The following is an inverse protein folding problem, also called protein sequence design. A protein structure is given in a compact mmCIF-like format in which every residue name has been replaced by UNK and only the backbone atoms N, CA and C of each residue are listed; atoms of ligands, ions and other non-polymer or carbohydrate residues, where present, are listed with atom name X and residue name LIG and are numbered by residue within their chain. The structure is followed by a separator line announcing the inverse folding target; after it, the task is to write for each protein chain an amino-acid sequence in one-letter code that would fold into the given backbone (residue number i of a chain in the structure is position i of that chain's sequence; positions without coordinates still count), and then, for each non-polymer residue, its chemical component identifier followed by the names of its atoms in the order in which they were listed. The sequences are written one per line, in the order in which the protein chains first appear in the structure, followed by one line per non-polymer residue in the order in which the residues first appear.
data_IF_450162015427
#
_entry.id   IF_450162015427
#
_cell.length_a   1.000
_cell.length_b   1.000
_cell.length_c   1.000
_cell.angle_alpha   90.00
_cell.angle_beta   90.00
_cell.angle_gamma   90.00
#
_symmetry.space_group_name_H-M   'P 1'
#
loop_
_entity.id
_entity.type
_entity.pdbx_description
1 polymer ?
#
# COMPACT_ATOMS: atom_id res chain seq x y z
N UNK A 1 -19.11 -6.47 -6.78
CA UNK A 1 -17.93 -6.84 -6.07
C UNK A 1 -17.96 -8.31 -6.17
N UNK A 2 -16.49 -8.85 -6.30
CA UNK A 2 -16.63 -10.28 -6.20
C UNK A 2 -17.29 -10.95 -5.78
N UNK A 3 -18.34 -11.64 -6.11
CA UNK A 3 -19.27 -12.55 -5.27
C UNK A 3 -18.51 -14.15 -5.16
N UNK A 4 -17.00 -14.18 -5.14
CA UNK A 4 -16.40 -15.26 -5.34
C UNK A 4 -15.25 -15.11 -4.30
N UNK A 5 -14.99 -15.77 -3.51
CA UNK A 5 -13.96 -16.03 -2.38
C UNK A 5 -12.80 -15.32 -3.43
N UNK A 6 -11.94 -14.55 -2.84
CA UNK A 6 -10.28 -14.03 -3.30
C UNK A 6 -9.50 -15.33 -3.60
N UNK A 7 -9.52 -16.51 -2.31
CA UNK A 7 -8.24 -17.59 -2.53
C UNK A 7 -8.82 -18.38 -3.85
N UNK A 8 -9.80 -19.33 -3.17
CA UNK A 8 -10.18 -20.75 -3.93
C UNK A 8 -11.74 -20.38 -4.91
N UNK A 9 -11.95 -19.10 -5.12
CA UNK A 9 -13.12 -18.88 -6.28
C UNK A 9 -14.60 -19.38 -5.76
N UNK A 10 -14.16 -20.26 -5.24
CA UNK A 10 -15.87 -20.83 -4.17
C UNK A 10 -16.91 -19.57 -4.45
N UNK A 11 -17.90 -19.62 -4.77
CA UNK A 11 -19.08 -19.14 -4.84
C UNK A 11 -20.57 -19.03 -3.49
N UNK A 12 -19.57 -19.70 -2.40
CA UNK A 12 -20.41 -19.85 -1.47
C UNK A 12 -20.53 -18.04 -0.58
N UNK A 13 -21.00 -18.62 0.17
CA UNK A 13 -21.28 -17.00 1.15
C UNK A 13 -20.22 -16.55 1.79
N UNK A 14 -19.80 -15.45 1.49
CA UNK A 14 -18.27 -14.88 2.17
C UNK A 14 -18.53 -14.64 3.63
N UNK A 15 -17.35 -14.75 3.99
CA UNK A 15 -17.29 -13.86 5.33
C UNK A 15 -16.44 -12.88 6.00
N UNK A 16 -16.39 -12.49 6.90
CA UNK A 16 -15.45 -10.92 7.47
C UNK A 16 -14.31 -11.84 7.45
N UNK A 17 -13.46 -11.72 7.41
CA UNK A 17 -11.77 -12.07 7.93
C UNK A 17 -11.07 -10.43 8.36
N UNK A 18 -10.30 -10.72 9.31
CA UNK A 18 -9.30 -9.36 10.06
C UNK A 18 -8.35 -9.29 8.86
N UNK A 19 -7.71 -8.40 8.88
CA UNK A 19 -7.03 -7.67 8.00
C UNK A 19 -5.38 -8.49 8.47
N UNK A 20 -5.24 -7.56 10.16
CA UNK A 20 -4.66 -8.11 11.16
C UNK A 20 -5.11 -9.07 11.88
N UNK A 21 -4.58 -10.67 12.70
CA UNK A 21 -5.06 -11.72 13.04
C UNK A 21 -5.79 -10.84 14.34
N UNK A 22 -6.96 -11.03 14.92
CA UNK A 22 -8.23 -10.18 16.16
C UNK A 22 -7.10 -11.27 17.44
N UNK A 23 -6.74 -12.05 17.10
CA UNK A 23 -5.09 -12.49 18.48
C UNK A 23 -4.20 -10.88 18.85
N UNK A 24 -3.97 -9.98 17.96
CA UNK A 24 -2.86 -9.22 17.91
C UNK A 24 -3.48 -7.91 19.49
N UNK A 25 -5.03 -7.99 19.24
CA UNK A 25 -6.10 -7.00 20.13
C UNK A 25 -6.03 -7.46 21.64
N UNK A 26 -5.27 -8.85 21.55
CA UNK A 26 -5.40 -9.75 23.18
C UNK A 26 -4.00 -10.04 24.15
N UNK A 27 -2.73 -9.59 23.12
CA UNK A 27 -1.62 -9.68 23.54
C UNK A 27 -1.02 -8.69 24.39
N UNK A 28 -1.88 -7.30 24.56
CA UNK A 28 -1.23 -6.38 25.61
C UNK A 28 -0.40 -5.20 24.59
N UNK A 29 -1.50 -4.95 23.55
CA UNK A 29 -0.68 -3.57 22.49
C UNK A 29 -1.73 -2.69 23.15
N UNK A 30 -1.17 -1.88 22.46
CA UNK A 30 -2.17 -0.24 23.34
C UNK A 30 -3.36 0.11 21.79
N UNK A 31 -4.51 -0.22 22.40
CA UNK A 31 -5.75 -0.54 21.24
C UNK A 31 -6.38 1.07 21.72
N UNK A 32 -5.51 1.79 22.35
CA UNK A 32 -6.12 3.61 22.22
C UNK A 32 -6.55 3.91 20.26
N UNK A 33 -8.11 3.87 20.14
CA UNK A 33 -8.05 4.54 19.05
C UNK A 33 -6.92 5.50 18.29
N UNK A 34 -6.82 5.14 16.76
CA UNK A 34 -5.93 5.93 16.01
C UNK A 34 -6.85 5.91 14.64
N UNK A 35 -6.16 7.17 14.21
CA UNK A 35 -7.04 7.36 12.83
C UNK A 35 -6.26 6.06 11.97
N UNK A 36 -7.14 5.45 11.07
CA UNK A 36 -6.82 4.77 10.14
C UNK A 36 -6.83 4.94 8.80
N UNK A 37 -5.81 4.85 7.12
CA UNK A 37 -5.66 5.27 6.43
C UNK A 37 -5.35 4.30 5.52
N UNK A 38 -6.18 4.11 4.70
CA UNK A 38 -5.56 3.14 3.62
C UNK A 38 -5.87 3.97 1.74
N UNK A 39 -5.07 3.85 1.07
CA UNK A 39 -4.57 4.26 -0.08
C UNK A 39 -3.45 3.84 -1.01
N UNK A 40 -3.17 4.35 -2.49
CA UNK A 40 -2.32 4.23 -3.66
C UNK A 40 -0.73 4.93 -2.42
N UNK A 41 -0.09 4.13 -2.80
CA UNK A 41 1.58 4.71 -2.47
C UNK A 41 2.06 5.66 -2.49
N UNK A 42 1.78 6.79 -3.53
CA UNK A 42 1.52 7.66 -4.56
C UNK A 42 0.38 8.86 -4.93
N UNK A 43 -0.70 8.07 -3.99
CA UNK A 43 -1.76 9.15 -4.00
C UNK A 43 -1.95 9.13 -2.51
N UNK A 44 -3.17 10.61 -2.16
CA UNK A 44 -3.31 10.55 -0.92
C UNK A 44 -4.28 10.04 0.01
N UNK A 45 -4.11 8.94 0.82
CA UNK A 45 -4.67 7.96 1.79
C UNK A 45 -6.12 8.73 2.11
N UNK A 46 -7.34 7.71 2.05
CA UNK A 46 -8.18 7.88 2.16
C UNK A 46 -8.47 7.21 3.65
N UNK A 47 -8.89 8.07 4.48
CA UNK A 47 -9.69 8.11 5.95
C UNK A 47 -10.59 7.42 6.13
N UNK A 48 -10.29 6.35 6.95
CA UNK A 48 -11.27 4.85 7.02
C UNK A 48 -12.02 4.54 8.87
N UNK A 49 -11.45 6.28 9.23
CA UNK A 49 -12.47 6.38 10.77
C UNK A 49 -11.18 6.41 11.46
N UNK A 50 -11.76 6.44 12.59
CA UNK A 50 -11.10 6.10 14.12
C UNK A 50 -11.31 4.97 14.53
N UNK A 51 -10.73 4.09 15.21
CA UNK A 51 -11.30 2.72 15.83
C UNK A 51 -9.95 2.02 16.46
N UNK A 52 -10.06 1.62 17.76
CA UNK A 52 -8.65 0.76 17.75
C UNK A 52 -8.18 0.05 16.65
N UNK A 53 -6.88 -0.20 16.96
CA UNK A 53 -6.08 -0.87 15.53
C UNK A 53 -6.54 -3.03 15.90
N UNK A 54 -6.41 -3.14 14.61
CA UNK A 54 -6.75 -4.98 14.25
C UNK A 54 -8.02 -5.05 13.93
N UNK A 55 -8.73 -4.04 13.94
CA UNK A 55 -10.22 -4.34 13.63
C UNK A 55 -10.96 -4.18 12.03
N UNK A 56 -9.73 -3.45 11.48
CA UNK A 56 -10.21 -3.67 10.12
C UNK A 56 -10.47 -5.14 9.49
N UNK A 57 -11.39 -5.23 8.63
CA UNK A 57 -12.02 -6.62 8.16
C UNK A 57 -12.44 -6.74 7.06
N UNK A 58 -12.07 -7.44 5.78
CA UNK A 58 -12.75 -7.44 4.34
C UNK A 58 -13.51 -8.97 4.81
N UNK A 59 -14.58 -8.55 3.42
CA UNK A 59 -15.81 -9.98 3.50
C UNK A 59 -15.37 -10.45 2.12
N UNK A 60 -14.43 -11.26 1.97
CA UNK A 60 -14.04 -11.48 0.23
C UNK A 60 -13.45 -13.35 0.71
N UNK A 61 -13.87 -14.10 1.04
CA UNK A 61 -13.11 -15.69 1.94
C UNK A 61 -14.97 -16.38 2.25
N UNK A 62 -14.41 -17.60 1.61
CA UNK A 62 -15.59 -18.91 1.89
C UNK A 62 -15.29 -19.23 3.60
N UNK A 63 -16.51 -20.04 4.12
CA UNK A 63 -16.20 -20.33 5.27
C UNK A 63 -15.06 -21.45 5.41
N UNK A 64 -14.65 -22.46 4.42
CA UNK A 64 -13.51 -22.86 3.95
C UNK A 64 -12.33 -22.63 4.03
N UNK A 65 -12.17 -21.63 3.36
CA UNK A 65 -10.59 -20.67 3.25
C UNK A 65 -10.23 -20.30 4.84
N UNK A 66 -11.48 -19.00 5.09
CA UNK A 66 -11.41 -18.48 6.48
C UNK A 66 -11.58 -19.58 7.47
N UNK A 67 -12.08 -20.37 7.67
CA UNK A 67 -11.49 -21.33 9.37
C UNK A 67 -11.25 -22.08 9.12
N UNK A 68 -9.84 -22.21 7.73
CA UNK A 68 -9.23 -23.79 7.49
C UNK A 68 -8.16 -23.09 7.52
N UNK A 69 -7.41 -23.16 6.41
CA UNK A 69 -6.07 -23.10 6.36
C UNK A 69 -5.60 -21.15 6.64
N UNK A 70 -6.11 -20.25 6.23
CA UNK A 70 -6.01 -19.34 6.99
C UNK A 70 -6.26 -18.89 8.97
N UNK A 71 -7.07 -19.78 9.30
CA UNK A 71 -7.32 -20.24 10.77
C UNK A 71 -5.53 -20.47 11.27
N UNK A 72 -5.64 -21.75 10.77
CA UNK A 72 -4.12 -22.89 11.10
C UNK A 72 -3.20 -22.23 11.01
N UNK A 73 -2.70 -20.51 10.18
CA UNK A 73 -1.90 -19.98 10.09
C UNK A 73 -1.61 -18.42 11.11
N UNK A 74 -2.85 -18.31 11.22
CA UNK A 74 -3.18 -17.27 12.56
C UNK A 74 -2.73 -18.16 14.13
N UNK A 75 -2.82 -19.09 14.14
CA UNK A 75 -2.64 -19.76 15.59
C UNK A 75 -1.17 -19.82 15.48
N UNK A 76 0.05 -20.23 14.58
CA UNK A 76 1.03 -20.19 13.95
C UNK A 76 1.60 -19.00 14.60
N UNK A 77 1.19 -17.92 14.02
CA UNK A 77 1.59 -16.68 13.73
C UNK A 77 1.63 -15.82 15.04
N UNK A 78 0.53 -16.29 15.71
CA UNK A 78 0.17 -15.49 17.04
C UNK A 78 1.32 -16.91 18.20
N UNK A 79 1.39 -17.77 17.86
CA UNK A 79 2.18 -18.95 19.18
C UNK A 79 3.72 -18.01 18.64
N UNK A 80 4.15 -17.68 17.56
CA UNK A 80 5.67 -17.60 17.08
C UNK A 80 6.15 -16.09 17.08
N UNK A 81 4.82 -15.16 16.62
CA UNK A 81 5.30 -13.63 17.14
C UNK A 81 4.69 -12.59 18.22
N UNK A 82 3.59 -13.20 18.70
CA UNK A 82 3.23 -12.60 19.99
C UNK A 82 4.75 -11.53 20.90
N UNK A 83 5.25 -12.36 21.02
CA UNK A 83 6.56 -12.07 21.87
C UNK A 83 7.38 -11.15 21.24
N UNK A 84 7.61 -11.35 19.86
CA UNK A 84 8.55 -10.36 19.12
C UNK A 84 7.83 -9.03 19.12
N UNK A 85 6.32 -9.25 18.57
CA UNK A 85 5.53 -7.74 18.72
C UNK A 85 5.90 -7.31 19.81
N UNK A 86 5.27 -7.29 20.92
CA UNK A 86 5.93 -6.75 21.85
C UNK A 86 7.21 -6.76 22.12
N UNK A 87 8.01 -6.80 21.82
CA UNK A 87 9.76 -6.57 21.54
C UNK A 87 10.69 -7.42 22.81
N UNK A 88 10.04 -8.67 22.93
CA UNK A 88 10.45 -9.61 23.82
C UNK A 88 11.22 -10.32 22.23
N UNK A 89 12.24 -10.60 22.88
CA UNK A 89 14.15 -11.61 22.39
C UNK A 89 12.91 -12.68 22.42
N UNK A 90 13.19 -13.58 21.00
CA UNK A 90 12.77 -14.53 20.35
C UNK A 90 13.70 -15.31 19.18
N UNK A 91 13.17 -16.82 19.54
CA UNK A 91 13.57 -18.00 18.39
C UNK A 91 12.23 -18.23 17.54
N UNK A 92 12.57 -18.14 15.93
CA UNK A 92 11.69 -18.46 14.98
C UNK A 92 12.27 -20.00 14.39
N UNK A 93 12.04 -21.16 15.09
CA UNK A 93 12.21 -22.31 14.81
C UNK A 93 12.41 -22.45 13.57
N UNK A 94 12.77 -23.73 12.24
CA UNK A 94 12.66 -23.80 11.06
C UNK A 94 11.91 -24.70 10.46
N UNK A 95 10.82 -25.10 11.45
CA UNK A 95 9.37 -25.61 10.79
C UNK A 95 8.45 -24.42 11.10
N UNK A 96 9.02 -23.55 11.59
CA UNK A 96 7.54 -21.82 11.70
C UNK A 96 7.42 -21.24 10.35
N UNK A 97 8.95 -21.24 9.71
CA UNK A 97 9.81 -20.23 8.59
C UNK A 97 8.96 -19.99 7.65
N UNK A 98 8.28 -21.71 7.27
CA UNK A 98 7.33 -21.25 6.29
C UNK A 98 5.50 -20.77 6.31
N UNK A 99 5.17 -21.20 7.50
CA UNK A 99 4.21 -20.77 8.23
C UNK A 99 4.54 -19.32 8.56
N UNK A 100 5.05 -18.53 8.78
CA UNK A 100 5.39 -17.31 9.40
C UNK A 100 5.61 -16.40 7.85
N UNK A 101 6.25 -16.54 6.90
CA UNK A 101 6.26 -16.22 5.62
C UNK A 101 5.29 -16.28 5.05
N UNK A 102 4.41 -17.85 4.45
CA UNK A 102 2.80 -17.56 4.47
C UNK A 102 1.92 -16.75 4.86
N UNK A 103 2.22 -16.59 6.25
CA UNK A 103 1.13 -15.85 6.98
C UNK A 103 1.37 -13.77 6.39
N UNK A 104 2.77 -13.53 6.90
CA UNK A 104 2.72 -12.27 6.27
C UNK A 104 2.34 -12.04 4.73
N UNK A 105 2.55 -13.41 3.51
CA UNK A 105 2.05 -13.20 2.15
C UNK A 105 0.79 -13.44 2.10
N UNK A 106 -0.05 -13.56 3.00
CA UNK A 106 -1.45 -14.20 3.47
C UNK A 106 -2.08 -12.62 4.06
N UNK A 107 -1.43 -12.00 4.76
CA UNK A 107 -1.93 -11.09 5.25
C UNK A 107 -1.93 -9.38 4.76
N UNK A 108 -0.40 -9.33 3.63
CA UNK A 108 -0.81 -8.41 2.67
C UNK A 108 -1.21 -8.66 1.80
N UNK A 109 -2.06 -9.78 1.38
CA UNK A 109 -3.22 -10.09 0.01
C UNK A 109 -4.43 -9.92 -0.04
N UNK A 110 -4.57 -9.77 2.07
CA UNK A 110 -5.75 -9.60 2.60
C UNK A 110 -5.81 -8.15 2.52
N UNK A 111 -4.60 -7.63 3.44
CA UNK A 111 -4.73 -5.78 3.36
C UNK A 111 -5.06 -5.55 1.84
N UNK A 112 -4.49 -5.81 0.86
CA UNK A 112 -4.59 -5.17 -0.86
C UNK A 112 -6.63 -5.64 -0.92
N UNK A 113 -7.17 -6.12 -0.16
CA UNK A 113 -8.71 -6.14 -0.47
C UNK A 113 -9.39 -5.52 0.13
N UNK A 114 -9.15 -4.33 1.12
CA UNK A 114 -9.03 -3.23 1.61
C UNK A 114 -9.79 -2.34 0.48
N UNK A 115 -8.96 -2.15 -0.34
CA UNK A 115 -9.30 -1.40 -1.96
C UNK A 115 -10.48 -1.44 -2.33
N UNK A 116 -11.22 -0.23 -3.06
CA UNK A 116 -12.25 -0.70 -4.03
C UNK A 116 -11.89 -2.21 -4.91
N UNK A 117 -12.67 -2.21 -5.62
CA UNK A 117 -13.04 -3.10 -6.83
C UNK A 117 -12.29 -2.47 -8.08
N UNK A 118 -12.54 -1.15 -8.33
CA UNK A 118 -12.41 -0.22 -9.55
C UNK A 118 -10.56 0.29 -8.88
N UNK A 119 -10.53 0.51 -7.75
CA UNK A 119 -9.36 1.03 -7.17
C UNK A 119 -7.95 -0.11 -7.71
N UNK A 120 -8.38 -1.63 -7.30
CA UNK A 120 -7.60 -2.74 -7.80
C UNK A 120 -7.49 -3.03 -9.15
N UNK A 121 -8.80 -2.44 -10.22
CA UNK A 121 -8.30 -2.58 -11.15
C UNK A 121 -7.99 -1.52 -12.44
N UNK A 122 -7.74 -0.43 -11.51
CA UNK A 122 -6.78 0.89 -12.12
C UNK A 122 -5.28 0.79 -11.05
N UNK A 123 -5.04 -0.26 -10.90
CA UNK A 123 -3.65 -0.96 -10.76
C UNK A 123 -2.79 -0.67 -9.13
N UNK A 124 -4.07 -0.63 -7.72
CA UNK A 124 -4.07 -0.60 -6.67
C UNK A 124 -4.29 -1.94 -5.73
N UNK A 125 -4.09 -3.01 -6.87
CA UNK A 125 -4.36 -4.33 -6.65
C UNK A 125 -3.22 -5.61 -6.66
N UNK A 126 -3.36 -6.80 -6.42
CA UNK A 126 -2.53 -7.64 -7.02
C UNK A 126 -3.12 -8.53 -7.54
N UNK A 127 -2.44 -9.21 -8.62
CA UNK A 127 -3.43 -10.10 -9.52
C UNK A 127 -4.00 -11.54 -9.04
N UNK A 128 -5.10 -11.56 -9.29
CA UNK A 128 -5.91 -12.55 -8.84
C UNK A 128 -4.96 -14.14 -8.70
N UNK A 129 -4.49 -14.16 -9.70
CA UNK A 129 -3.81 -15.55 -10.20
C UNK A 129 -2.59 -15.38 -8.75
N UNK A 130 -2.26 -14.49 -8.01
CA UNK A 130 -1.18 -14.84 -7.17
C UNK A 130 -2.03 -15.28 -5.89
N UNK A 131 -3.36 -14.73 -5.56
CA UNK A 131 -4.18 -15.67 -4.46
C UNK A 131 -4.47 -17.20 -4.75
N UNK A 132 -5.05 -16.81 -5.50
CA UNK A 132 -5.21 -18.70 -6.22
C UNK A 132 -3.75 -19.69 -6.01
N UNK A 133 -2.61 -18.94 -6.43
CA UNK A 133 -1.51 -20.14 -6.09
C UNK A 133 -1.09 -19.93 -4.75
N UNK A 134 -1.38 -18.82 -4.18
CA UNK A 134 -0.76 -19.05 -2.50
C UNK A 134 -1.90 -19.91 -2.08
N UNK A 135 -3.15 -20.06 -2.40
CA UNK A 135 -4.40 -20.97 -2.15
C UNK A 135 -3.73 -22.53 -2.43
N UNK A 136 -3.14 -22.79 -3.57
CA UNK A 136 -3.26 -24.14 -4.22
C UNK A 136 -1.72 -24.64 -3.11
N UNK A 137 -0.94 -23.52 -2.69
CA UNK A 137 0.40 -24.07 -1.60
C UNK A 137 -0.21 -24.25 -0.45
N UNK A 138 -1.47 -23.93 0.14
CA UNK A 138 -2.12 -24.27 1.63
C UNK A 138 -1.55 -25.36 2.46
N UNK A 139 -1.24 -26.61 1.95
CA UNK A 139 -1.31 -27.72 2.36
C UNK A 139 0.46 -27.78 2.55
N UNK A 140 1.40 -27.21 2.09
CA UNK A 140 2.46 -27.24 1.92
C UNK A 140 3.00 -26.25 3.18
N UNK A 141 2.09 -24.87 3.88
CA UNK A 141 2.15 -23.99 4.20
C UNK A 141 3.60 -23.67 4.23
N UNK A 142 3.77 -23.08 3.10
CA UNK A 142 5.04 -22.20 2.42
C UNK A 142 4.51 -20.78 1.40
N UNK A 143 5.10 -20.22 1.41
CA UNK A 143 5.09 -18.97 0.76
C UNK A 143 5.14 -19.26 -0.88
N UNK A 144 4.51 -18.32 -1.63
CA UNK A 144 4.85 -18.87 -3.01
C UNK A 144 6.58 -18.71 -3.28
N UNK A 145 6.40 -20.10 -4.33
CA UNK A 145 8.11 -20.51 -4.87
C UNK A 145 9.33 -19.33 -4.75
N UNK A 146 8.86 -18.06 -5.51
CA UNK A 146 10.00 -16.94 -5.86
C UNK A 146 9.69 -15.93 -4.37
N UNK A 147 9.92 -16.78 -3.32
CA UNK A 147 9.38 -15.47 -2.45
C UNK A 147 11.15 -15.73 -1.54
N UNK A 148 11.02 -14.51 -0.97
CA UNK A 148 12.23 -14.27 0.04
C UNK A 148 11.23 -13.32 1.12
N UNK A 149 12.17 -13.65 2.42
CA UNK A 149 11.42 -13.08 3.24
C UNK A 149 12.27 -12.67 4.52
N UNK A 150 12.44 -11.90 5.21
CA UNK A 150 13.40 -11.10 6.39
C UNK A 150 12.38 -10.50 7.47
N UNK A 151 12.88 -10.72 9.08
CA UNK A 151 12.39 -10.34 9.98
C UNK A 151 13.57 -9.66 10.64
N UNK A 152 12.97 -7.89 11.09
CA UNK A 152 13.17 -7.08 12.01
C UNK A 152 12.98 -6.11 13.02
N UNK A 153 13.58 -5.44 13.51
CA UNK A 153 13.42 -4.78 14.42
C UNK A 153 12.56 -3.10 13.83
N UNK A 154 11.48 -2.66 14.39
CA UNK A 154 11.28 -1.71 14.08
C UNK A 154 10.93 -1.06 15.34
N UNK A 155 11.34 0.73 15.12
CA UNK A 155 10.91 1.91 16.03
C UNK A 155 10.61 2.64 15.06
N UNK A 156 9.29 3.20 16.17
CA UNK A 156 8.12 4.24 15.75
C UNK A 156 7.17 4.23 16.12
N UNK A 157 5.98 5.45 15.62
CA UNK A 157 5.12 5.66 16.42
C UNK A 157 3.76 4.93 15.69
N UNK A 158 3.99 4.17 14.54
CA UNK A 158 3.03 3.30 13.63
C UNK A 158 3.09 2.42 14.11
N UNK A 159 1.72 1.61 15.17
CA UNK A 159 1.30 0.71 15.57
C UNK A 159 1.45 -0.81 14.62
N UNK A 160 0.91 -0.11 13.88
CA UNK A 160 0.32 -1.79 12.58
C UNK A 160 0.56 -0.99 11.43
N UNK A 161 0.97 -1.32 9.72
CA UNK A 161 0.84 -1.08 9.08
C UNK A 161 1.07 -2.79 8.26
N UNK A 162 0.47 -2.46 6.75
CA UNK A 162 0.66 -3.13 5.70
C UNK A 162 1.22 -2.21 4.48
N UNK A 163 2.36 -2.81 3.82
CA UNK A 163 2.26 -1.83 2.62
C UNK A 163 3.19 -2.53 1.42
N UNK A 164 2.32 -3.19 0.48
CA UNK A 164 2.86 -3.33 -0.45
C UNK A 164 3.10 -2.57 -1.77
N UNK A 165 4.67 -2.48 -2.27
CA UNK A 165 5.22 -2.23 -3.65
C UNK A 165 5.62 -2.78 -4.80
N UNK A 166 5.03 -2.40 -5.78
CA UNK A 166 4.94 -3.05 -6.97
C UNK A 166 6.17 -2.64 -7.60
N UNK A 167 6.83 -3.93 -7.62
CA UNK A 167 8.61 -3.97 -7.92
C UNK A 167 8.40 -4.67 -9.54
N UNK A 168 9.76 -3.87 -10.27
CA UNK A 168 10.60 -4.31 -11.65
C UNK A 168 11.72 -4.48 -11.58
N UNK A 169 11.95 -5.93 -12.32
CA UNK A 169 12.92 -6.79 -12.37
C UNK A 169 13.81 -5.53 -13.11
N UNK A 170 15.26 -4.98 -13.18
CA UNK A 170 16.03 -3.85 -14.22
C UNK A 170 17.00 -4.19 -14.76
N UNK A 171 17.12 -4.54 -16.35
CA UNK A 171 18.51 -5.03 -16.44
C UNK A 171 19.04 -3.37 -17.10
N UNK A 172 20.62 -3.44 -17.47
CA UNK A 172 20.57 -2.56 -17.93
C UNK A 172 20.13 -2.59 -19.81
N UNK A 173 19.99 -1.30 -20.37
CA UNK A 173 19.36 -1.22 -21.60
C UNK A 173 18.28 -1.89 -22.16
N UNK A 174 17.22 -2.39 -21.11
CA UNK A 174 16.06 -2.73 -21.31
C UNK A 174 15.27 -2.44 -20.67
N UNK A 175 14.10 -1.85 -21.51
CA UNK A 175 12.93 -0.90 -20.93
C UNK A 175 12.31 -1.42 -19.63
N UNK A 176 11.84 -0.46 -18.87
CA UNK A 176 10.79 -1.55 -17.81
C UNK A 176 9.65 -2.16 -18.28
N UNK A 177 9.37 -3.05 -18.22
CA UNK A 177 7.99 -3.93 -18.11
C UNK A 177 6.53 -3.11 -17.76
N UNK A 178 5.87 -2.97 -18.68
CA UNK A 178 4.55 -2.91 -18.60
C UNK A 178 3.51 -3.22 -17.33
N UNK A 179 4.23 -3.68 -16.82
CA UNK A 179 3.72 -4.57 -15.63
C UNK A 179 4.81 -4.96 -14.62
N UNK A 180 4.38 -5.19 -13.25
CA UNK A 180 5.15 -5.61 -12.48
C UNK A 180 5.65 -6.81 -12.29
N UNK A 181 6.99 -7.33 -12.21
CA UNK A 181 7.76 -8.53 -11.86
C UNK A 181 7.45 -9.08 -10.61
N UNK A 182 7.32 -8.17 -9.58
CA UNK A 182 7.38 -8.68 -8.32
C UNK A 182 6.51 -7.45 -7.20
N UNK A 183 6.85 -7.90 -5.92
CA UNK A 183 5.75 -7.16 -4.76
C UNK A 183 6.67 -7.38 -3.97
N UNK A 184 7.00 -6.07 -3.35
CA UNK A 184 7.67 -6.24 -2.00
C UNK A 184 6.63 -5.75 -0.75
N UNK A 185 6.39 -6.93 -0.08
CA UNK A 185 5.33 -6.69 1.34
C UNK A 185 5.80 -6.58 2.42
N UNK A 186 5.72 -5.11 3.13
CA UNK A 186 5.92 -5.16 4.49
C UNK A 186 5.19 -4.73 5.24
N UNK A 187 5.14 -5.64 6.75
CA UNK A 187 4.29 -5.69 7.69
C UNK A 187 4.72 -5.02 9.03
N UNK A 188 4.46 -4.46 9.32
CA UNK A 188 4.73 -3.65 10.68
C UNK A 188 3.43 -4.06 11.73
N UNK A 189 4.22 -4.50 13.12
CA UNK A 189 3.00 -4.91 14.34
C UNK A 189 3.85 -4.80 15.07
N UNK A 190 3.73 -3.62 16.41
CA UNK A 190 4.55 -2.89 17.61
C UNK A 190 6.00 -2.53 17.03
N UNK A 191 6.62 -3.84 17.84
CA UNK A 191 8.45 -3.78 17.45
C UNK A 191 8.95 -4.58 16.29
N UNK A 192 7.74 -5.39 15.68
CA UNK A 192 8.14 -6.15 14.85
C UNK A 192 7.91 -5.57 13.41
N UNK A 193 8.75 -5.85 12.53
CA UNK A 193 8.89 -5.54 10.95
C UNK A 193 9.10 -6.94 10.28
N UNK A 194 8.48 -7.20 9.42
CA UNK A 194 8.66 -8.31 8.37
C UNK A 194 8.52 -7.80 6.49
N UNK A 195 9.52 -8.04 6.02
CA UNK A 195 9.72 -7.47 4.49
C UNK A 195 9.74 -9.19 4.30
N UNK A 196 8.70 -9.21 2.86
CA UNK A 196 9.12 -9.97 1.74
C UNK A 196 9.02 -9.49 0.37
N UNK A 197 9.82 -10.62 -0.59
CA UNK A 197 9.29 -10.15 -2.27
C UNK A 197 8.80 -11.16 -2.48
N UNK A 198 8.09 -11.08 -3.34
CA UNK A 198 7.63 -12.14 -3.84
C UNK A 198 6.99 -11.56 -5.03
N UNK A 199 7.83 -12.68 -6.38
CA UNK A 199 7.60 -12.81 -8.09
C UNK A 199 6.04 -12.96 -8.12
N UNK A 200 5.83 -12.14 -9.39
CA UNK A 200 4.74 -12.87 -9.97
C UNK A 200 5.09 -14.49 -10.84
N UNK A 201 4.31 -15.07 -10.85
CA UNK A 201 4.66 -16.57 -11.01
C UNK A 201 5.19 -16.84 -12.77
N UNK A 202 4.43 -15.38 -13.12
CA UNK A 202 4.77 -15.45 -14.75
C UNK A 202 6.48 -14.98 -15.56
N UNK A 203 6.70 -14.29 -13.77
CA UNK A 203 7.99 -13.29 -14.13
C UNK A 203 9.36 -14.01 -13.89
N UNK A 204 11.01 -14.11 -14.22
CA UNK A 204 11.84 -14.57 -13.85
C UNK A 204 12.21 -13.84 -12.66
N UNK A 205 12.65 -15.06 -11.34
CA UNK A 205 12.53 -14.81 -10.10
C UNK A 205 14.30 -14.33 -9.80
N UNK A 206 14.86 -13.05 -9.36
CA UNK A 206 15.61 -13.45 -8.59
C UNK A 206 16.24 -13.14 -7.28
N UNK A 207 17.09 -13.38 -6.87
CA UNK A 207 17.78 -13.42 -5.56
C UNK A 207 18.07 -12.26 -5.37
N UNK A 208 17.79 -11.86 -4.25
CA UNK A 208 17.88 -10.52 -3.73
C UNK A 208 18.66 -10.08 -2.23
N UNK A 209 19.32 -10.01 -2.08
CA UNK A 209 20.30 -9.57 -0.54
C UNK A 209 19.78 -8.83 -0.11
N UNK A 210 19.77 -8.84 1.55
CA UNK A 210 18.99 -7.08 2.24
C UNK A 210 20.18 -6.62 2.85
N UNK A 211 20.69 -5.82 2.27
CA UNK A 211 21.83 -4.87 2.92
C UNK A 211 21.53 -4.18 3.90
N UNK A 212 20.85 -4.12 4.83
CA UNK A 212 20.38 -4.14 6.50
C UNK A 212 20.54 -5.09 7.28
N UNK A 213 21.06 -6.15 6.85
CA UNK A 213 21.43 -7.38 7.60
C UNK A 213 20.09 -7.96 8.18
N UNK A 214 18.96 -8.03 8.33
CA UNK A 214 17.89 -8.64 8.70
C UNK A 214 18.04 -9.99 8.49
N UNK A 215 17.96 -11.01 9.73
CA UNK A 215 17.81 -12.52 9.45
C UNK A 215 16.90 -13.09 8.54
N UNK A 216 17.46 -13.68 7.06
CA UNK A 216 16.18 -14.43 6.28
C UNK A 216 15.33 -14.98 7.35
N UNK A 217 14.30 -14.72 7.08
CA UNK A 217 13.12 -15.48 7.56
C UNK A 217 12.89 -16.81 6.51
N UNK A 218 12.53 -16.40 4.99
CA UNK A 218 12.35 -17.42 4.05
C UNK A 218 13.51 -17.33 2.72
N UNK A 219 14.05 -17.81 1.51
CA UNK A 219 13.79 -19.43 2.35
C UNK A 219 14.09 -20.21 3.87
N UNK A 220 13.96 -21.05 4.11
CA UNK A 220 13.99 -21.68 5.04
C UNK A 220 15.30 -22.04 5.40
N UNK A 221 16.06 -21.60 6.63
CA UNK A 221 17.29 -21.62 6.91
C UNK A 221 17.96 -22.40 8.77
N UNK A 222 18.50 -22.15 9.19
CA UNK A 222 18.59 -21.93 10.51
C UNK A 222 17.88 -21.32 11.17
N UNK A 223 17.70 -21.30 12.36
CA UNK A 223 17.00 -20.82 13.48
C UNK A 223 17.05 -19.30 13.21
N UNK A 224 15.91 -18.56 13.33
CA UNK A 224 16.00 -17.33 13.06
C UNK A 224 16.00 -16.35 14.70
N UNK A 225 17.48 -15.92 15.37
CA UNK A 225 17.24 -15.29 16.17
C UNK A 225 16.64 -13.59 16.67
N UNK A 226 15.77 -13.36 17.13
CA UNK A 226 14.90 -12.13 16.85
C UNK A 226 15.02 -11.15 18.33
N UNK A 227 15.70 -9.68 18.45
CA UNK A 227 16.02 -8.80 17.70
C UNK A 227 17.36 -9.32 16.86
N UNK A 228 17.93 -8.99 15.62
CA UNK A 228 18.88 -8.86 15.06
C UNK A 228 18.85 -8.05 14.03
N UNK A 229 20.38 -7.62 12.92
CA UNK A 229 20.55 -6.88 12.25
C UNK A 229 20.10 -5.44 12.37
N UNK A 230 19.52 -4.49 11.36
CA UNK A 230 19.85 -3.26 11.60
C UNK A 230 18.15 -2.71 11.83
N UNK A 231 17.84 -1.68 13.05
CA UNK A 231 16.80 -1.63 13.40
C UNK A 231 15.88 -0.34 12.33
N UNK A 232 14.94 -1.24 11.75
CA UNK A 232 14.30 0.43 11.15
C UNK A 232 13.34 0.98 11.67
N UNK A 233 13.90 2.56 11.73
CA UNK A 233 12.98 3.37 12.28
C UNK A 233 11.88 3.88 11.26
N UNK A 234 11.20 4.80 11.89
CA UNK A 234 10.11 5.96 11.08
C UNK A 234 10.46 6.43 10.11
N UNK A 235 11.53 7.07 10.32
CA UNK A 235 12.54 7.85 9.49
C UNK A 235 12.72 6.95 7.99
N UNK A 236 13.20 5.61 8.21
CA UNK A 236 14.24 4.67 7.75
C UNK A 236 13.19 3.71 6.87
N UNK A 237 11.75 3.96 7.10
CA UNK A 237 10.30 3.07 7.11
C UNK A 237 9.74 3.23 5.53
N UNK A 238 9.85 4.07 4.76
CA UNK A 238 9.41 4.44 3.36
C UNK A 238 10.28 3.48 2.50
N UNK A 239 11.74 4.36 2.78
CA UNK A 239 13.05 4.11 2.20
C UNK A 239 12.94 1.92 1.91
N UNK A 240 12.82 1.54 3.61
CA UNK A 240 13.18 0.18 3.65
C UNK A 240 11.59 -0.49 2.33
N UNK A 241 10.58 -0.10 2.77
CA UNK A 241 9.36 -0.78 2.34
C UNK A 241 9.53 -0.58 0.83
N UNK A 242 9.78 0.33 0.29
CA UNK A 242 10.16 0.69 -1.43
C UNK A 242 11.48 0.02 -1.80
N UNK A 243 12.33 -0.67 -1.17
CA UNK A 243 12.90 -2.10 -1.36
C UNK A 243 13.97 -1.21 -1.85
N UNK A 244 14.61 -0.12 -1.34
CA UNK A 244 16.05 0.49 -1.76
C UNK A 244 17.05 -0.27 -1.01
N UNK A 245 16.77 -0.95 0.26
CA UNK A 245 17.43 -1.98 0.90
C UNK A 245 17.61 -3.45 -0.10
N UNK A 246 16.78 -3.47 -1.23
CA UNK A 246 17.16 -4.79 -1.28
C UNK A 246 18.50 -4.41 -3.03
N UNK A 247 19.16 -5.90 -2.63
CA UNK A 247 20.49 -5.51 -3.61
C UNK A 247 20.42 -7.14 -4.68
N UNK A 248 19.95 -6.82 -5.92
CA UNK A 248 20.13 -8.34 -6.55
C UNK A 248 21.49 -8.89 -6.27
N UNK A 249 21.76 -10.24 -6.26
CA UNK A 249 23.26 -11.45 -6.37
C UNK A 249 23.59 -10.95 -7.61
N UNK A 250 23.17 -10.22 -8.76
CA UNK A 250 23.59 -10.48 -10.22
C UNK A 250 23.85 -8.53 -10.49
N UNK A 251 25.11 -8.83 -10.78
CA UNK A 251 25.82 -7.23 -10.81
C UNK A 251 25.27 -6.30 -11.69
N UNK A 252 24.27 -7.18 -12.92
CA UNK A 252 23.79 -6.63 -14.35
C UNK A 252 22.15 -6.66 -13.88
N UNK A 253 22.02 -6.90 -12.66
CA UNK A 253 20.14 -6.94 -12.77
C UNK A 253 19.80 -5.60 -11.43
N UNK A 254 19.03 -4.96 -11.35
CA UNK A 254 18.53 -4.12 -10.27
C UNK A 254 17.20 -4.64 -10.00
N UNK A 255 16.51 -5.02 -8.95
CA UNK A 255 15.06 -4.97 -8.45
C UNK A 255 14.89 -3.22 -8.19
N UNK A 256 14.31 -2.64 -8.56
CA UNK A 256 13.35 -1.18 -8.20
C UNK A 256 11.73 -1.25 -8.11
N UNK A 257 11.42 -0.20 -7.93
CA UNK A 257 9.72 0.53 -7.24
C UNK A 257 9.60 0.52 -9.05
N UNK A 258 8.38 -0.37 -9.60
CA UNK A 258 7.82 -0.36 -10.49
C UNK A 258 7.45 1.71 -10.98
N UNK A 259 7.86 2.02 -11.69
CA UNK A 259 7.73 3.04 -12.21
C UNK A 259 6.44 3.90 -12.37
N UNK A 260 5.62 2.73 -13.20
CA UNK A 260 4.32 3.56 -13.08
C UNK A 260 3.28 3.48 -12.01
N UNK A 261 3.44 2.94 -10.80
CA UNK A 261 3.04 2.60 -9.58
C UNK A 261 3.88 3.76 -8.38
N UNK A 262 5.25 3.14 -8.71
CA UNK A 262 5.94 3.80 -7.85
C UNK A 262 6.23 5.94 -7.62
N UNK A 263 6.70 5.92 -9.32
CA UNK A 263 6.22 7.35 -9.82
C UNK A 263 5.35 7.94 -10.62
N UNK A 264 4.34 7.43 -10.02
CA UNK A 264 2.63 8.38 -10.30
C UNK A 264 3.22 9.37 -9.97
N UNK A 265 3.37 10.84 -10.68
CA UNK A 265 4.30 11.80 -10.19
C UNK A 265 3.04 12.14 -8.82
N UNK A 266 3.66 11.90 -7.48
CA UNK A 266 3.33 12.53 -6.48
C UNK A 266 2.96 13.79 -6.82
N UNK A 267 1.79 14.37 -6.05
CA UNK A 267 1.52 15.96 -6.12
C UNK A 267 2.75 16.80 -5.83
N UNK A 268 3.51 17.20 -6.63
CA UNK A 268 5.24 17.56 -5.78
C UNK A 268 4.71 18.79 -5.38
N UNK A 269 4.58 18.75 -3.93
CA UNK A 269 4.92 20.24 -4.20
C UNK A 269 6.13 21.21 -3.82
N UNK A 270 6.11 22.47 -4.98
CA UNK A 270 7.30 22.63 -5.06
C UNK A 270 6.57 24.28 -4.54
N UNK A 271 7.44 24.47 -3.71
CA UNK A 271 7.19 26.52 -3.08
C UNK A 271 5.85 26.50 -2.75
N UNK A 272 5.03 25.99 -2.06
CA UNK A 272 4.06 25.87 -1.58
C UNK A 272 2.49 25.27 -2.51
N UNK A 273 2.87 24.88 -3.99
CA UNK A 273 1.88 24.72 -5.24
C UNK A 273 1.87 23.19 -4.98
N UNK A 274 0.98 22.47 -5.44
CA UNK A 274 1.00 20.83 -5.54
C UNK A 274 0.70 21.09 -7.23
N UNK A 275 1.76 20.43 -8.04
CA UNK A 275 1.92 20.13 -9.26
C UNK A 275 1.67 18.48 -9.39
N UNK A 276 0.72 18.64 -10.35
CA UNK A 276 -0.30 17.47 -11.27
C UNK A 276 0.20 17.23 -12.87
N UNK A 277 0.25 15.91 -13.14
CA UNK A 277 0.38 16.10 -14.63
C UNK A 277 -0.80 16.25 -15.43
N UNK A 278 -0.93 17.10 -16.11
CA UNK A 278 -2.06 16.96 -17.30
C UNK A 278 -2.39 16.09 -18.42
N UNK A 279 -3.92 16.23 -18.91
CA UNK A 279 -4.25 14.99 -19.80
C UNK A 279 -3.74 15.12 -20.82
N UNK A 280 -2.85 16.08 -21.24
CA UNK A 280 -2.18 15.38 -22.58
C UNK A 280 -0.54 14.87 -22.03
N UNK A 281 0.18 14.57 -21.12
CA UNK A 281 0.94 14.00 -20.60
C UNK A 281 1.76 15.00 -20.46
N UNK A 282 2.03 15.83 -21.42
CA UNK A 282 3.35 16.82 -21.93
C UNK A 282 3.53 17.96 -20.63
N UNK A 283 2.67 18.30 -19.94
CA UNK A 283 2.14 19.95 -19.27
C UNK A 283 1.89 18.85 -17.33
N UNK A 284 2.06 20.13 -16.74
CA UNK A 284 1.24 20.18 -15.43
C UNK A 284 0.79 20.86 -14.85
N UNK A 285 -0.35 20.79 -14.26
CA UNK A 285 -1.49 21.66 -14.20
C UNK A 285 -1.02 21.72 -12.56
N UNK A 286 -1.64 23.59 -11.80
CA UNK A 286 -0.53 23.67 -10.20
C UNK A 286 -2.39 24.03 -9.50
N UNK A 287 -1.94 24.13 -8.54
CA UNK A 287 -3.16 24.79 -7.40
C UNK A 287 -1.92 24.80 -5.71
N UNK A 288 -3.13 25.70 -5.00
CA UNK A 288 -2.55 25.70 -3.39
C UNK A 288 -2.36 24.11 -2.66
N UNK A 289 -1.42 24.25 -2.17
CA UNK A 289 -1.45 23.13 -1.45
C UNK A 289 -2.48 23.28 -0.52
N UNK A 290 -2.90 24.53 0.42
CA UNK A 290 -4.04 24.65 1.45
C UNK A 290 -5.37 24.20 1.02
N UNK A 291 -5.66 23.85 -0.10
CA UNK A 291 -6.96 23.35 -0.32
C UNK A 291 -6.72 21.50 -0.34
N UNK A 292 -5.61 20.64 -0.16
CA UNK A 292 -5.75 19.42 0.20
C UNK A 292 -5.28 19.85 1.87
N UNK A 293 -5.05 20.36 2.35
CA UNK A 293 -5.09 20.97 4.06
C UNK A 293 -6.56 20.97 4.94
N UNK A 294 -7.21 21.54 3.74
CA UNK A 294 -8.24 21.91 3.97
C UNK A 294 -9.50 20.87 3.70
N UNK A 295 -8.97 20.04 2.80
CA UNK A 295 -9.76 18.86 2.57
C UNK A 295 -9.71 17.34 3.11
N UNK A 296 -8.31 17.24 3.80
CA UNK A 296 -8.03 16.59 5.08
C UNK A 296 -9.12 16.59 6.66
N UNK A 297 -9.82 17.85 6.20
CA UNK A 297 -10.67 18.95 7.48
C UNK A 297 -11.78 18.49 6.99
N UNK A 298 -12.33 18.01 5.92
CA UNK A 298 -13.52 17.85 5.24
C UNK A 298 -14.09 19.09 4.87
N UNK A 299 -13.13 20.26 3.97
CA UNK A 299 -13.31 21.38 3.48
C UNK A 299 -13.26 21.17 1.99
N UNK A 300 -14.33 21.14 1.02
CA UNK A 300 -14.10 20.75 0.01
C UNK A 300 -14.21 21.90 -0.84
N UNK A 301 -13.59 22.04 -2.18
CA UNK A 301 -13.94 23.31 -3.13
C UNK A 301 -14.10 22.93 -4.19
N UNK A 302 -14.89 23.35 -5.68
CA UNK A 302 -14.25 23.65 -6.78
C UNK A 302 -13.14 24.74 -7.12
N UNK A 303 -12.42 24.47 -8.24
CA UNK A 303 -11.49 25.77 -8.55
C UNK A 303 -11.35 25.03 -10.30
N UNK A 304 -10.71 26.46 -11.31
CA UNK A 304 -10.62 26.11 -12.36
C UNK A 304 -8.99 26.37 -12.38
N UNK A 305 -8.38 25.34 -13.25
CA UNK A 305 -7.25 25.51 -13.35
C UNK A 305 -6.62 25.09 -15.27
N UNK A 306 -5.61 25.13 -15.61
CA UNK A 306 -5.03 25.44 -17.11
C UNK A 306 -4.00 24.43 -17.28
N UNK A 307 -4.07 23.79 -18.46
CA UNK A 307 -2.92 23.62 -19.04
C UNK A 307 -2.36 24.68 -19.88
N UNK A 308 -1.13 24.11 -20.10
CA UNK A 308 -0.04 25.21 -21.34
C UNK A 308 -0.58 24.90 -22.88
N UNK A 309 -1.44 23.38 -23.01
CA UNK A 309 -2.48 23.50 -23.73
C UNK A 309 -3.85 24.33 -24.04
N UNK A 310 -4.30 24.66 -24.78
CA UNK A 310 -5.83 25.32 -25.07
C UNK A 310 -6.66 24.66 -24.45
N UNK A 311 -6.31 23.84 -22.98
CA UNK A 311 -7.06 22.91 -22.33
C UNK A 311 -7.34 23.36 -20.82
N UNK A 312 -8.42 23.69 -20.26
CA UNK A 312 -9.21 24.21 -19.09
C UNK A 312 -9.93 22.77 -18.39
N UNK A 313 -9.07 23.11 -16.83
CA UNK A 313 -9.80 21.78 -16.08
C UNK A 313 -11.22 22.50 -14.76
N UNK A 314 -11.93 21.37 -14.97
CA UNK A 314 -13.21 22.14 -13.57
C UNK A 314 -12.34 20.98 -12.45
N UNK A 315 -11.87 21.22 -11.49
CA UNK A 315 -11.17 20.48 -10.37
C UNK A 315 -12.28 20.48 -8.80
N UNK A 316 -12.37 19.37 -8.26
CA UNK A 316 -12.79 19.37 -7.67
C UNK A 316 -11.96 18.51 -6.22
N UNK A 317 -12.06 19.08 -5.48
CA UNK A 317 -11.35 18.90 -4.07
C UNK A 317 -12.14 17.33 -3.37
N UNK A 318 -11.66 16.70 -2.83
CA UNK A 318 -12.61 15.65 -2.21
C UNK A 318 -12.19 14.87 -0.67
N UNK A 319 -12.25 14.00 -0.08
CA UNK A 319 -11.99 13.47 0.90
C UNK A 319 -10.60 12.79 1.03
N UNK A 320 -9.62 12.58 -0.27
CA UNK A 320 -8.68 12.03 -0.12
C UNK A 320 -8.20 12.16 -2.26
N UNK A 321 -9.09 13.19 -2.56
CA UNK A 321 -8.49 13.30 -4.08
C UNK A 321 -8.69 14.81 -4.71
N UNK A 322 -7.87 14.97 -5.30
CA UNK A 322 -8.70 16.04 -6.33
C UNK A 322 -9.00 15.40 -7.89
N UNK A 323 -10.30 15.93 -7.97
CA UNK A 323 -10.75 15.12 -9.26
C UNK A 323 -11.13 16.07 -10.39
N UNK A 324 -10.51 15.97 -11.62
CA UNK A 324 -11.61 16.43 -12.68
C UNK A 324 -12.75 15.96 -13.04
N UNK A 325 -13.31 17.04 -13.21
CA UNK A 325 -15.38 16.75 -13.19
C UNK A 325 -15.33 17.52 -14.98
N UNK A 326 -14.60 18.12 -15.24
CA UNK A 326 -14.63 18.56 -17.01
C UNK A 326 -13.24 19.45 -17.43
N UNK A 327 -13.02 18.87 -19.05
CA UNK A 327 -12.10 19.10 -19.72
C UNK A 327 -12.31 19.42 -20.87
N UNK A 328 -11.84 21.06 -21.15
CA UNK A 328 -12.36 21.78 -22.29
C UNK A 328 -11.90 22.94 -22.62
N UNK A 329 -12.61 23.68 -23.34
CA UNK A 329 -12.57 25.09 -23.83
C UNK A 329 -12.31 26.13 -22.53
N UNK A 330 -11.50 26.97 -22.36
CA UNK A 330 -11.69 27.46 -21.11
C UNK A 330 -12.99 28.71 -21.27
N UNK A 331 -13.75 28.78 -21.70
CA UNK A 331 -14.94 29.25 -22.09
C UNK A 331 -15.89 28.58 -21.19
N UNK A 332 -15.96 27.71 -21.97
CA UNK A 332 -16.92 26.14 -21.30
C UNK A 332 -16.88 25.59 -20.18
N UNK A 333 -15.39 26.19 -19.57
CA UNK A 333 -15.15 25.48 -18.27
C UNK A 333 -15.36 26.89 -17.21
N UNK A 334 -15.18 27.67 -17.59
CA UNK A 334 -15.70 28.85 -16.59
C UNK A 334 -17.03 28.99 -16.16
N UNK A 335 -17.75 29.14 -17.58
CA UNK A 335 -19.72 28.88 -17.37
C UNK A 335 -19.83 27.78 -16.49
N UNK A 336 -19.24 26.70 -16.61
CA UNK A 336 -19.38 25.47 -15.62
C UNK A 336 -19.16 25.77 -14.08
N UNK A 337 -18.15 26.41 -13.99
CA UNK A 337 -17.60 26.78 -12.14
C UNK A 337 -18.64 28.21 -11.77
N UNK A 338 -18.86 29.14 -12.74
CA UNK A 338 -19.65 29.90 -12.27
C UNK A 338 -21.52 29.70 -11.77
N UNK A 339 -21.60 28.33 -12.53
CA UNK A 339 -23.06 28.30 -12.08
C UNK A 339 -22.81 27.39 -10.97
N UNK A 340 -21.66 26.60 -10.23
CA UNK A 340 -21.30 26.43 -9.06
C UNK A 340 -21.85 27.21 -7.79
N UNK A 341 -22.78 26.56 -6.42
CA UNK A 341 -22.84 27.41 -5.69
C UNK A 341 -22.06 27.84 -5.01
N UNK A 342 -22.06 29.01 -4.31
CA UNK A 342 -21.30 29.61 -3.15
C UNK A 342 -20.37 30.59 -3.81
N UNK A 343 -19.80 31.33 -2.94
CA UNK A 343 -19.06 32.55 -2.86
C UNK A 343 -17.86 31.81 -3.18
N UNK A 344 -17.24 33.20 -4.42
CA UNK A 344 -15.94 32.50 -4.40
C UNK A 344 -14.85 33.17 -3.34
N UNK A 345 -14.04 32.39 -3.33
CA UNK A 345 -12.81 32.53 -1.97
C UNK A 345 -11.37 32.90 -2.94
N UNK A 346 -10.48 34.38 -2.38
CA UNK A 346 -9.62 34.23 -2.53
C UNK A 346 -8.35 33.73 -1.87
N UNK A 347 -7.29 32.73 -2.29
CA UNK A 347 -6.10 32.63 -1.97
C UNK A 347 -5.06 32.84 -2.04
N UNK A 348 -4.29 33.47 -1.51
CA UNK A 348 -3.04 34.75 -2.13
C UNK A 348 -1.89 33.67 -1.94
N UNK A 349 -1.18 33.37 -2.38
CA UNK A 349 -0.15 32.68 -2.92
C UNK A 349 1.14 33.47 -3.59
N UNK A 350 2.13 33.32 -2.99
CA UNK A 350 3.50 34.21 -3.92
C UNK A 350 3.33 33.87 -5.15
N UNK A 351 2.74 32.98 -5.68
CA UNK A 351 3.12 32.57 -7.15
C UNK A 351 1.71 33.11 -8.19
N UNK A 352 0.57 33.64 -7.51
CA UNK A 352 -0.09 34.39 -7.50
C UNK A 352 -1.23 34.30 -6.84
N UNK A 353 -2.87 34.66 -7.24
CA UNK A 353 -4.16 35.09 -6.56
C UNK A 353 -4.54 33.46 -7.20
N UNK A 354 -5.57 32.91 -6.62
CA UNK A 354 -5.86 31.55 -6.87
C UNK A 354 -7.66 31.33 -6.31
N UNK A 355 -8.51 31.48 -7.28
CA UNK A 355 -9.82 31.45 -6.98
C UNK A 355 -10.66 29.88 -6.58
N UNK A 356 -10.97 30.21 -5.71
CA UNK A 356 -11.92 28.64 -5.27
C UNK A 356 -13.23 28.65 -4.86
N UNK A 357 -13.99 28.13 -4.86
CA UNK A 357 -15.77 28.47 -4.26
C UNK A 357 -15.65 27.38 -3.50
N UNK A 358 -16.13 27.10 -1.85
CA UNK A 358 -16.29 26.51 -1.14
C UNK A 358 -17.93 25.29 -1.60
N UNK A 359 -17.58 23.86 -1.82
CA UNK A 359 -18.59 22.79 -1.85
C UNK A 359 -19.27 22.82 -0.45
N UNK A 360 -20.48 23.02 -0.78
CA UNK A 360 -21.66 22.83 0.23
C UNK A 360 -21.61 20.94 0.52
N UNK A 361 -21.68 20.57 1.46
CA UNK A 361 -21.19 19.09 1.66
C UNK A 361 -22.65 18.30 1.15
#
# INVERSE_FOLDING_TARGET
MSDSCAFCGSIEPLTREHVFGDWLSKIGLDLTPVRHMAGPLNGLPRHMGEQPPFRQTVKRFCASCNNGWMSRLEHVAQRVLAPLVLGEAGRIHPDDQGAIAMWAQKTALTAMLMSSNEQRERGYGLPQAMYTALYERRDRVEPLDASQFWIGRYEGTTRSAVRVTPMAVRVSRIPEPDRPHAYALTLVLGQLILHGLTFDTLAPAVEVANVSRMPQLWPKGAPVLWPRGQTVTEESFLRFADGKTLRSTLDVVDVQPWTPAAQVPRSVVVNGMVRVPALCEMHSIHYPISLLEDALQGIFYAFVTSCDCPVAYLMHTGSDSVNCKAAGASEGISATYADIPGDEMLIRHPAGAFFCKRLTA
#
